data_IF_917729579801
#
_entry.id   IF_917729579801
#
_cell.length_a   1.000
_cell.length_b   1.000
_cell.length_c   1.000
_cell.angle_alpha   90.00
_cell.angle_beta   90.00
_cell.angle_gamma   90.00
#
_symmetry.space_group_name_H-M   'P 1'
#
loop_
_entity.id
_entity.type
_entity.pdbx_description
1 polymer ?
#
# COMPACT_ATOMS: atom_id res chain seq x y z
N UNK A 1 12.22 31.97 14.43
CA UNK A 1 11.09 31.20 13.72
C UNK A 1 10.70 29.81 14.39
N UNK A 2 9.66 29.83 14.65
CA UNK A 2 9.44 27.97 15.04
C UNK A 2 8.78 27.38 14.12
N UNK A 3 9.40 26.34 13.82
CA UNK A 3 8.69 25.50 12.56
C UNK A 3 7.17 24.79 13.44
N UNK A 4 6.44 24.94 12.53
CA UNK A 4 4.93 24.30 12.40
C UNK A 4 5.49 22.81 11.59
N UNK A 5 5.77 21.78 12.07
CA UNK A 5 5.15 20.57 11.40
C UNK A 5 4.50 20.51 11.21
N UNK A 6 3.65 20.56 10.07
CA UNK A 6 2.17 19.68 9.74
C UNK A 6 2.00 18.52 10.18
N UNK A 7 1.16 18.45 10.89
CA UNK A 7 0.35 16.90 11.39
C UNK A 7 0.19 16.12 10.55
N UNK A 8 0.58 15.06 9.99
CA UNK A 8 0.02 13.92 9.80
C UNK A 8 -1.31 13.40 10.29
N UNK A 9 -2.50 13.82 9.34
CA UNK A 9 -3.71 12.70 10.26
C UNK A 9 -3.32 11.46 10.66
N UNK A 10 -2.94 10.80 11.31
CA UNK A 10 -2.72 9.45 11.78
C UNK A 10 -3.87 9.16 13.39
N UNK A 11 -4.11 7.64 12.92
CA UNK A 11 -5.72 7.22 13.52
C UNK A 11 -4.64 7.30 15.04
N UNK A 12 -5.78 7.26 15.85
CA UNK A 12 -5.58 7.39 17.56
C UNK A 12 -5.19 5.47 17.55
N UNK A 13 -4.30 5.45 17.77
CA UNK A 13 -3.77 3.86 18.12
C UNK A 13 -4.62 3.16 19.57
N UNK A 14 -5.39 2.06 19.22
CA UNK A 14 -6.24 1.98 20.93
C UNK A 14 -4.95 1.29 21.34
N UNK A 15 -5.07 0.83 22.86
CA UNK A 15 -3.79 -0.37 23.74
C UNK A 15 -3.93 -1.58 22.96
N UNK A 16 -5.18 -1.77 22.16
CA UNK A 16 -4.85 -3.10 21.36
C UNK A 16 -4.22 -3.10 20.22
N UNK A 17 -4.67 -1.89 19.36
CA UNK A 17 -3.47 -2.03 18.43
C UNK A 17 -1.80 -1.76 18.63
N UNK A 18 -1.72 -1.24 19.37
CA UNK A 18 0.04 -1.53 20.32
C UNK A 18 0.11 -2.32 20.46
N UNK A 19 -0.47 -3.40 21.41
CA UNK A 19 -0.42 -4.26 21.71
C UNK A 19 0.00 -5.47 20.82
N UNK A 20 -1.24 -5.39 19.68
CA UNK A 20 -0.80 -6.38 18.21
C UNK A 20 0.48 -5.83 17.99
N UNK A 21 1.06 -4.70 17.30
CA UNK A 21 1.67 -4.47 16.70
C UNK A 21 3.35 -4.77 17.49
N UNK A 22 3.40 -4.82 18.63
CA UNK A 22 4.70 -5.08 19.57
C UNK A 22 4.68 -6.53 19.50
N UNK A 23 3.41 -7.61 19.66
CA UNK A 23 3.25 -9.04 19.65
C UNK A 23 4.33 -9.13 18.08
N UNK A 24 3.25 -8.84 17.05
CA UNK A 24 3.80 -8.73 15.61
C UNK A 24 5.68 -8.67 15.18
N UNK A 25 5.76 -6.83 15.59
CA UNK A 25 7.23 -6.66 15.46
C UNK A 25 8.17 -7.62 16.54
N UNK A 26 7.93 -8.21 17.71
CA UNK A 26 8.74 -8.96 18.37
C UNK A 26 8.74 -10.30 17.87
N UNK A 27 7.74 -10.97 17.15
CA UNK A 27 8.03 -12.40 16.56
C UNK A 27 8.88 -12.34 15.06
N UNK A 28 8.49 -11.12 14.63
CA UNK A 28 9.75 -10.64 12.90
C UNK A 28 10.84 -9.84 13.67
N UNK A 29 11.42 -9.76 14.39
CA UNK A 29 12.82 -8.96 15.27
C UNK A 29 13.90 -9.32 14.45
N UNK A 30 14.10 -10.68 14.66
CA UNK A 30 15.19 -11.09 13.78
C UNK A 30 15.66 -11.69 12.47
N UNK A 31 13.87 -11.31 11.64
CA UNK A 31 14.48 -11.72 10.18
C UNK A 31 14.98 -10.56 9.73
N UNK A 32 15.60 -10.87 8.31
CA UNK A 32 16.29 -10.57 7.62
C UNK A 32 15.55 -9.91 6.48
N UNK A 33 16.18 -9.71 5.46
CA UNK A 33 16.03 -8.81 4.39
C UNK A 33 15.20 -10.35 3.52
N UNK A 34 16.52 -10.75 3.44
CA UNK A 34 16.06 -12.48 3.03
C UNK A 34 14.72 -13.20 3.34
N UNK A 35 14.65 -13.32 4.82
CA UNK A 35 13.43 -13.82 4.88
C UNK A 35 11.79 -12.94 4.51
N UNK A 36 12.10 -11.42 4.53
CA UNK A 36 11.20 -10.88 3.98
C UNK A 36 10.87 -10.92 2.28
N UNK A 37 11.81 -11.49 1.96
CA UNK A 37 11.94 -11.14 0.73
C UNK A 37 11.22 -12.71 -0.04
N UNK A 38 10.36 -13.41 0.89
CA UNK A 38 9.73 -14.30 0.97
C UNK A 38 8.30 -14.19 0.96
N UNK A 39 7.90 -13.02 1.25
CA UNK A 39 6.92 -12.50 1.27
C UNK A 39 6.16 -11.63 0.29
N UNK A 40 4.95 -11.64 -0.04
CA UNK A 40 4.09 -10.69 -0.94
C UNK A 40 3.07 -10.58 -0.09
N UNK A 41 3.54 -9.01 -0.39
CA UNK A 41 2.50 -7.83 0.16
C UNK A 41 1.49 -7.03 -0.61
N UNK A 42 0.23 -6.73 -0.40
CA UNK A 42 -0.58 -6.45 -0.91
C UNK A 42 -1.74 -5.94 -0.38
N UNK A 43 -2.47 -4.73 -0.92
CA UNK A 43 -3.40 -3.59 -0.34
C UNK A 43 -4.06 -2.69 -1.37
N UNK A 44 -4.92 -1.99 -0.80
CA UNK A 44 -5.74 -1.50 -1.97
C UNK A 44 -5.54 0.31 -2.42
N UNK A 45 -5.23 0.97 -2.78
CA UNK A 45 -5.05 2.37 -3.16
C UNK A 45 -6.39 3.12 -4.32
N UNK A 46 -6.79 4.25 -3.63
CA UNK A 46 -7.62 5.06 -4.73
C UNK A 46 -6.73 5.77 -5.12
N UNK A 47 -7.17 6.08 -6.74
CA UNK A 47 -6.13 7.09 -7.21
C UNK A 47 -7.48 7.89 -7.66
N UNK A 48 -7.07 9.40 -7.35
CA UNK A 48 -8.09 10.39 -8.55
C UNK A 48 -7.31 10.92 -9.63
N UNK A 49 -8.36 11.58 -9.86
CA UNK A 49 -8.01 12.09 -11.14
C UNK A 49 -7.79 13.45 -11.21
N UNK A 50 -8.45 14.16 -10.22
CA UNK A 50 -8.37 15.54 -10.49
C UNK A 50 -8.27 15.89 -8.64
N UNK A 51 -7.07 16.52 -8.08
CA UNK A 51 -6.90 16.43 -6.72
C UNK A 51 -5.32 16.24 -6.56
N UNK A 52 -4.47 16.91 -5.88
CA UNK A 52 -3.24 16.75 -5.84
C UNK A 52 -3.43 15.53 -4.68
N UNK A 53 -2.16 14.10 -4.96
CA UNK A 53 -2.30 12.78 -3.86
C UNK A 53 -1.50 14.05 -2.66
N UNK A 54 -0.93 15.17 -3.07
CA UNK A 54 -0.53 15.72 -1.57
C UNK A 54 -0.73 17.66 -2.49
N UNK A 55 -0.69 18.15 -0.63
CA UNK A 55 -0.66 19.31 -0.89
C UNK A 55 0.68 19.70 -1.69
N UNK A 56 0.54 20.27 -2.52
CA UNK A 56 1.14 21.29 -3.17
C UNK A 56 1.62 22.57 -2.50
N UNK A 57 2.92 23.23 -2.37
CA UNK A 57 3.45 24.42 -1.86
C UNK A 57 3.30 25.42 -2.86
N UNK A 58 2.85 26.56 -2.38
CA UNK A 58 2.58 27.56 -3.21
C UNK A 58 3.55 28.40 -2.84
N UNK A 59 4.43 29.29 -2.93
CA UNK A 59 5.10 30.68 -2.55
C UNK A 59 4.41 31.84 -3.49
N UNK A 60 3.91 32.66 -2.55
CA UNK A 60 2.80 33.83 -2.69
C UNK A 60 3.15 34.98 -2.21
N UNK A 61 3.37 36.37 -2.61
CA UNK A 61 3.11 37.85 -2.01
C UNK A 61 1.85 37.87 -1.16
N UNK A 62 1.66 38.77 -0.25
CA UNK A 62 1.07 38.96 0.42
C UNK A 62 -0.51 39.52 -0.20
N UNK A 63 -1.75 39.27 -0.38
CA UNK A 63 -2.68 39.32 -1.12
C UNK A 63 -3.46 38.95 -2.37
N UNK A 64 -2.23 37.91 -2.42
CA UNK A 64 -2.41 36.75 -3.92
C UNK A 64 -2.90 35.58 -3.49
N UNK A 65 -3.46 35.30 -2.16
CA UNK A 65 -4.42 34.00 -2.23
C UNK A 65 -5.47 33.38 -3.46
N UNK A 66 -5.79 34.86 -4.23
CA UNK A 66 -6.74 34.12 -5.37
C UNK A 66 -5.91 34.14 -6.30
N UNK A 67 -4.82 34.42 -6.85
CA UNK A 67 -4.43 34.85 -8.21
C UNK A 67 -4.09 32.98 -8.90
N UNK A 68 -4.36 33.19 -10.05
CA UNK A 68 -4.65 31.83 -10.91
C UNK A 68 -3.40 30.99 -10.33
N UNK A 69 -2.51 31.64 -10.83
CA UNK A 69 -1.11 30.87 -10.30
C UNK A 69 -0.54 30.20 -9.16
N UNK A 70 -1.59 30.91 -8.23
CA UNK A 70 -2.02 30.59 -6.35
C UNK A 70 -3.13 29.45 -5.94
N UNK A 71 -3.74 29.30 -6.69
CA UNK A 71 -5.31 28.34 -6.68
C UNK A 71 -4.91 27.21 -7.20
N UNK A 72 -5.10 26.31 -6.78
CA UNK A 72 -5.30 24.74 -7.10
C UNK A 72 -6.82 24.58 -7.72
N UNK A 73 -7.32 24.28 -9.19
CA UNK A 73 -8.47 24.09 -9.38
C UNK A 73 -8.94 22.77 -8.37
N UNK A 74 -9.62 22.67 -7.89
CA UNK A 74 -10.54 20.97 -7.22
C UNK A 74 -11.74 21.46 -7.30
N UNK A 75 -12.56 19.86 -7.92
CA UNK A 75 -13.46 19.68 -8.18
C UNK A 75 -14.20 19.10 -6.98
N UNK A 76 -15.73 18.63 -6.65
CA UNK A 76 -15.96 18.43 -5.29
C UNK A 76 -16.18 16.92 -4.95
N UNK A 77 -16.50 16.21 -6.38
CA UNK A 77 -16.16 14.91 -6.10
C UNK A 77 -15.55 14.43 -7.16
N UNK A 78 -14.15 14.38 -7.41
CA UNK A 78 -12.97 13.86 -7.94
C UNK A 78 -13.65 12.52 -8.42
N UNK A 79 -13.54 12.27 -9.40
CA UNK A 79 -13.29 10.64 -9.52
C UNK A 79 -12.38 9.68 -9.61
N UNK A 80 -12.40 8.72 -8.61
CA UNK A 80 -11.45 7.93 -8.02
C UNK A 80 -11.32 6.69 -8.70
N UNK A 81 -10.61 6.55 -8.68
CA UNK A 81 -10.07 4.84 -9.42
C UNK A 81 -9.25 3.98 -8.36
N UNK A 82 -10.27 3.20 -7.59
CA UNK A 82 -9.67 2.19 -6.61
C UNK A 82 -9.06 0.62 -7.63
N UNK A 83 -7.99 0.60 -6.85
CA UNK A 83 -6.86 -0.57 -7.30
C UNK A 83 -6.28 -1.37 -6.00
N UNK A 84 -6.23 -2.93 -6.48
CA UNK A 84 -5.86 -3.24 -6.02
C UNK A 84 -4.48 -3.81 -6.20
N UNK A 85 -3.23 -3.89 -5.84
CA UNK A 85 -2.12 -4.83 -6.22
C UNK A 85 -1.18 -5.55 -5.34
N UNK A 86 -0.28 -6.18 -5.72
CA UNK A 86 0.46 -6.97 -4.63
C UNK A 86 2.28 -6.37 -5.56
N UNK A 87 2.86 -6.85 -4.35
CA UNK A 87 4.85 -6.79 -4.80
C UNK A 87 5.48 -8.19 -3.84
N UNK A 88 6.96 -8.47 -4.24
CA UNK A 88 7.27 -8.73 -3.51
C UNK A 88 9.01 -8.00 -3.64
N UNK A 89 10.32 -8.69 -3.38
CA UNK A 89 11.23 -8.52 -3.06
C UNK A 89 11.56 -8.57 -5.03
N UNK A 90 10.90 -9.61 -5.91
CA UNK A 90 11.12 -10.06 -6.87
C UNK A 90 10.45 -9.10 -8.14
N UNK A 91 9.60 -7.75 -7.55
CA UNK A 91 8.79 -6.79 -8.22
C UNK A 91 7.76 -6.66 -7.86
N UNK A 92 6.92 -6.03 -8.54
CA UNK A 92 5.58 -5.51 -8.91
C UNK A 92 4.74 -7.16 -9.36
N UNK A 93 3.89 -7.10 -8.56
CA UNK A 93 2.76 -8.57 -9.39
C UNK A 93 1.47 -7.90 -10.06
N UNK A 94 0.65 -8.44 -9.68
CA UNK A 94 -0.50 -8.21 -10.51
C UNK A 94 -1.26 -7.25 -10.02
N UNK A 95 -1.76 -6.16 -10.54
CA UNK A 95 -2.36 -4.92 -10.43
C UNK A 95 -3.75 -4.78 -11.00
N UNK A 96 -4.95 -5.05 -9.98
CA UNK A 96 -6.48 -5.14 -10.74
C UNK A 96 -6.78 -3.74 -10.35
N UNK A 97 -7.66 -3.38 -11.37
CA UNK A 97 -8.79 -2.05 -11.63
C UNK A 97 -9.99 -2.50 -10.57
N UNK A 98 -10.45 -1.97 -9.27
CA UNK A 98 -11.80 -2.50 -9.24
C UNK A 98 -12.77 -1.75 -9.80
N UNK A 99 -13.98 -2.62 -10.17
CA UNK A 99 -15.27 -1.53 -10.70
C UNK A 99 -15.84 -0.21 -9.71
N UNK A 100 -16.45 0.46 -10.79
CA UNK A 100 -17.01 1.25 -9.74
C UNK A 100 -17.68 1.02 -8.66
N UNK A 101 -18.44 1.55 -8.03
CA UNK A 101 -19.57 1.17 -6.73
C UNK A 101 -19.53 0.18 -6.31
N UNK A 102 -18.17 -0.85 -6.29
CA UNK A 102 -18.25 -2.36 -6.20
C UNK A 102 -18.06 -2.02 -4.40
N UNK A 103 -18.59 -2.60 -3.36
CA UNK A 103 -18.09 -2.67 -1.79
C UNK A 103 -17.23 -3.70 -2.37
N UNK A 104 -16.25 -3.57 -1.33
CA UNK A 104 -15.29 -5.35 -0.99
C UNK A 104 -16.17 -6.41 -0.41
N UNK A 105 -16.27 -7.06 -1.52
CA UNK A 105 -17.21 -8.51 -0.67
C UNK A 105 -16.31 -9.79 -1.02
N UNK A 106 -16.80 -10.65 -0.25
CA UNK A 106 -15.83 -11.97 -0.47
C UNK A 106 -15.96 -12.32 -1.70
N UNK A 107 -16.74 -12.14 -2.67
CA UNK A 107 -16.45 -12.66 -3.80
C UNK A 107 -15.12 -12.34 -4.94
N UNK A 108 -15.51 -10.78 -4.85
CA UNK A 108 -14.29 -9.95 -5.28
C UNK A 108 -12.87 -10.23 -4.55
N UNK A 109 -12.69 -10.38 -3.58
CA UNK A 109 -11.76 -10.98 -2.86
C UNK A 109 -11.27 -12.24 -3.07
N UNK A 110 -12.25 -13.08 -3.54
CA UNK A 110 -11.88 -14.67 -4.08
C UNK A 110 -11.20 -14.07 -5.83
N UNK A 111 -11.55 -13.15 -6.39
CA UNK A 111 -11.49 -12.87 -7.58
C UNK A 111 -10.01 -12.22 -7.53
N UNK A 112 -9.59 -11.40 -6.22
CA UNK A 112 -8.42 -11.13 -6.27
C UNK A 112 -7.61 -11.55 -6.21
N UNK A 113 -7.24 -12.97 -5.03
CA UNK A 113 -6.80 -13.85 -5.25
C UNK A 113 -6.40 -14.82 -5.93
N UNK A 114 -7.55 -15.22 -7.07
CA UNK A 114 -6.95 -16.00 -8.44
C UNK A 114 -5.86 -15.39 -9.04
N UNK A 115 -6.31 -13.88 -9.03
CA UNK A 115 -5.48 -12.64 -10.14
C UNK A 115 -4.13 -12.91 -9.27
N UNK A 116 -3.54 -12.77 -7.77
CA UNK A 116 -2.79 -13.26 -7.23
C UNK A 116 -1.86 -14.14 -8.04
N UNK A 117 -2.43 -15.80 -8.14
CA UNK A 117 -1.79 -16.77 -8.23
C UNK A 117 -0.57 -16.85 -9.22
N UNK A 118 -1.06 -16.36 -10.52
CA UNK A 118 0.54 -16.16 -11.69
C UNK A 118 1.41 -15.59 -11.52
N UNK A 119 1.62 -14.48 -10.14
CA UNK A 119 2.08 -13.49 -9.48
C UNK A 119 2.79 -14.62 -8.73
N UNK A 120 2.24 -15.25 -8.08
CA UNK A 120 3.05 -16.36 -6.87
C UNK A 120 4.06 -17.16 -8.06
N UNK A 121 3.19 -17.62 -8.53
CA UNK A 121 3.77 -19.56 -9.20
C UNK A 121 5.09 -18.49 -9.96
N UNK A 122 4.67 -17.12 -11.17
CA UNK A 122 6.39 -16.34 -11.44
C UNK A 122 7.33 -15.80 -10.34
N UNK A 123 7.10 -15.34 -9.65
CA UNK A 123 8.40 -15.07 -8.47
C UNK A 123 8.77 -16.24 -7.86
N UNK A 124 7.64 -16.94 -7.34
CA UNK A 124 8.22 -17.94 -6.18
C UNK A 124 8.06 -19.23 -6.73
N UNK A 125 7.65 -19.83 -7.96
CA UNK A 125 7.70 -21.00 -8.38
C UNK A 125 6.97 -22.40 -7.14
N UNK A 126 8.02 -23.31 -7.00
CA UNK A 126 7.64 -24.29 -6.10
C UNK A 126 7.75 -23.63 -4.57
N UNK A 127 8.90 -22.64 -4.34
CA UNK A 127 9.60 -22.27 -2.86
C UNK A 127 8.41 -21.36 -2.33
N UNK A 128 7.97 -21.67 -1.02
CA UNK A 128 7.34 -21.19 -0.22
C UNK A 128 6.83 -19.93 -0.17
N UNK A 129 5.69 -19.70 -0.28
CA UNK A 129 5.26 -17.74 -0.38
C UNK A 129 4.79 -17.22 0.65
N UNK A 130 5.23 -16.37 1.58
CA UNK A 130 4.26 -15.92 2.54
C UNK A 130 3.05 -14.50 2.12
N UNK A 131 2.07 -14.81 2.12
CA UNK A 131 1.17 -13.87 1.95
C UNK A 131 0.77 -12.70 3.13
N UNK A 132 0.87 -11.86 3.20
CA UNK A 132 0.14 -10.62 3.75
C UNK A 132 -1.08 -10.30 3.77
N UNK A 133 -1.78 -10.72 4.79
CA UNK A 133 -3.13 -10.50 4.51
C UNK A 133 -3.80 -9.38 5.74
N UNK A 134 -4.50 -8.44 5.41
CA UNK A 134 -5.03 -7.40 6.38
C UNK A 134 -5.65 -7.74 7.59
N UNK A 135 -6.16 -7.50 8.29
CA UNK A 135 -7.38 -7.67 9.58
C UNK A 135 -8.21 -8.02 8.93
N UNK A 136 -8.82 -7.45 8.06
CA UNK A 136 -10.10 -7.43 7.36
C UNK A 136 -10.57 -8.71 7.64
N UNK A 137 -12.66 -9.10 7.83
CA UNK A 137 -13.17 -9.87 8.48
C UNK A 137 -13.00 -11.04 6.82
N UNK A 138 -13.82 -10.23 6.04
CA UNK A 138 -13.47 -11.35 4.54
C UNK A 138 -11.96 -11.71 3.77
N UNK A 139 -10.57 -11.46 4.66
CA UNK A 139 -9.73 -12.09 4.50
C UNK A 139 -9.53 -13.14 5.28
N UNK A 140 -10.14 -13.27 6.63
CA UNK A 140 -10.09 -14.20 7.78
C UNK A 140 -11.34 -15.22 7.33
N UNK A 141 -11.88 -15.51 6.31
CA UNK A 141 -13.18 -16.15 6.07
C UNK A 141 -12.37 -17.68 6.00
N UNK A 142 -13.10 -18.79 6.75
CA UNK A 142 -12.75 -20.69 6.61
C UNK A 142 -12.64 -20.74 4.85
N UNK A 143 -13.44 -20.10 4.13
CA UNK A 143 -13.27 -20.65 2.93
C UNK A 143 -12.05 -19.85 2.03
N UNK A 144 -11.27 -18.60 2.26
CA UNK A 144 -10.42 -18.12 1.82
C UNK A 144 -8.86 -18.98 2.50
N UNK A 145 -8.58 -19.04 4.15
CA UNK A 145 -7.96 -19.63 4.41
C UNK A 145 -7.18 -21.18 3.84
N UNK A 146 -8.92 -21.97 3.75
CA UNK A 146 -8.48 -23.45 3.08
C UNK A 146 -8.04 -23.13 1.47
N UNK A 147 -8.55 -22.28 0.62
CA UNK A 147 -7.76 -21.83 -0.81
C UNK A 147 -6.51 -21.95 -0.76
N UNK A 148 -6.05 -21.00 0.45
CA UNK A 148 -4.85 -20.59 0.29
C UNK A 148 -3.97 -21.86 0.60
N UNK A 149 -4.07 -22.76 1.73
CA UNK A 149 -3.34 -23.70 2.17
C UNK A 149 -3.58 -25.08 0.49
N UNK A 150 -4.50 -25.03 0.32
CA UNK A 150 -4.19 -25.94 -1.31
C UNK A 150 -3.77 -25.75 -2.61
N UNK A 151 -3.33 -23.56 -2.51
CA UNK A 151 -2.35 -23.33 -3.61
C UNK A 151 -0.95 -23.19 -2.77
N UNK A 152 -1.04 -23.94 -1.18
CA UNK A 152 0.64 -24.05 -1.04
C UNK A 152 1.06 -22.89 -0.31
N UNK A 153 -0.04 -21.84 -0.14
CA UNK A 153 0.69 -20.04 -0.17
C UNK A 153 0.19 -20.33 1.34
N UNK A 154 1.45 -19.92 2.89
CA UNK A 154 0.87 -20.10 3.83
C UNK A 154 0.90 -17.86 4.02
N UNK A 155 0.01 -18.31 5.52
CA UNK A 155 -0.38 -16.52 5.54
C UNK A 155 0.23 -16.08 6.63
N UNK A 156 1.19 -14.85 6.54
CA UNK A 156 2.01 -14.16 7.22
C UNK A 156 1.10 -14.59 9.04
N UNK A 157 1.73 -14.21 9.85
CA UNK A 157 1.16 -14.20 11.29
C UNK A 157 0.25 -12.97 11.39
N UNK A 158 -1.13 -13.30 11.92
CA UNK A 158 -1.82 -11.98 12.04
C UNK A 158 -1.23 -10.69 11.87
N UNK A 159 -1.81 -10.11 10.49
CA UNK A 159 -0.83 -8.66 10.53
C UNK A 159 -2.02 -8.07 11.46
N UNK A 160 -1.65 -6.94 12.24
CA UNK A 160 -1.57 -5.35 13.45
C UNK A 160 -2.18 -4.98 12.56
N UNK A 161 -3.53 -4.94 12.83
CA UNK A 161 -4.74 -3.90 12.55
C UNK A 161 -4.47 -2.35 12.72
N UNK A 162 -4.73 -1.41 11.66
CA UNK A 162 -4.50 -0.33 11.22
C UNK A 162 -2.86 0.10 11.35
N UNK A 163 -2.09 -0.72 10.67
CA UNK A 163 -0.87 -0.86 10.31
C UNK A 163 0.14 -0.18 9.03
N UNK A 164 -0.69 0.73 8.37
CA UNK A 164 -0.52 1.10 6.83
C UNK A 164 1.33 1.24 6.90
N UNK A 165 2.23 2.10 8.12
CA UNK A 165 3.42 1.74 8.48
C UNK A 165 4.31 0.86 8.85
N UNK A 166 3.35 -0.41 8.61
CA UNK A 166 4.34 -1.23 8.44
C UNK A 166 4.45 -2.29 7.11
N UNK A 167 3.80 -1.62 6.14
CA UNK A 167 3.25 -2.44 5.12
C UNK A 167 4.22 -1.20 4.04
N UNK A 168 5.08 -1.72 3.03
CA UNK A 168 5.92 -0.71 2.21
C UNK A 168 5.16 -0.81 1.12
N UNK A 169 4.07 -1.76 1.05
CA UNK A 169 3.26 -1.25 -0.24
C UNK A 169 2.66 0.26 -0.43
N UNK A 170 2.34 0.81 0.87
CA UNK A 170 2.08 2.52 1.21
C UNK A 170 3.08 3.12 0.25
N UNK A 171 3.97 2.94 0.25
CA UNK A 171 5.33 3.60 0.21
C UNK A 171 5.73 3.70 -1.54
N UNK A 172 5.47 1.92 -2.37
CA UNK A 172 5.33 1.77 -3.93
C UNK A 172 3.95 2.59 -4.35
N UNK A 173 2.61 2.57 -3.40
CA UNK A 173 1.45 3.54 -3.64
C UNK A 173 2.30 5.19 -4.02
N UNK A 174 2.75 5.52 -3.10
CA UNK A 174 3.64 6.90 -3.13
C UNK A 174 3.88 6.96 -4.39
N UNK A 175 5.39 6.08 -5.05
CA UNK A 175 5.75 6.31 -5.95
C UNK A 175 5.03 6.04 -7.43
N UNK A 176 4.00 5.43 -7.39
CA UNK A 176 3.06 4.73 -8.25
C UNK A 176 2.37 6.44 -8.67
N UNK A 177 1.81 7.07 -7.85
CA UNK A 177 1.05 8.04 -7.42
C UNK A 177 1.75 9.50 -8.20
N UNK A 178 3.06 9.89 -8.02
CA UNK A 178 3.77 10.57 -8.43
C UNK A 178 3.82 10.26 -9.38
N UNK A 179 4.18 9.33 -10.41
CA UNK A 179 4.18 9.26 -11.77
C UNK A 179 3.74 9.63 -12.39
N UNK A 180 2.26 8.64 -12.05
CA UNK A 180 0.89 8.89 -12.55
C UNK A 180 0.75 10.20 -12.81
N UNK A 181 0.32 11.12 -11.67
CA UNK A 181 0.20 12.68 -11.30
C UNK A 181 1.17 13.56 -12.06
N UNK A 182 2.47 13.33 -12.59
CA UNK A 182 3.62 13.79 -13.10
C UNK A 182 2.81 14.01 -14.65
N UNK A 183 2.56 12.68 -15.29
CA UNK A 183 1.78 12.55 -16.77
C UNK A 183 0.28 13.10 -16.78
N UNK A 184 -0.50 14.01 -15.53
CA UNK A 184 -1.71 14.96 -15.75
C UNK A 184 -2.45 13.79 -16.49
N UNK A 185 -2.98 13.27 -16.19
CA UNK A 185 -4.49 12.51 -17.08
C UNK A 185 -5.46 13.63 -16.99
N UNK A 186 -5.69 13.30 -17.96
CA UNK A 186 -7.32 14.36 -18.62
C UNK A 186 -8.51 13.95 -18.05
N UNK A 187 -8.84 12.40 -18.56
CA UNK A 187 -9.66 11.93 -17.98
C UNK A 187 -9.27 10.44 -17.28
N UNK A 188 -10.40 9.43 -17.10
CA UNK A 188 -10.28 8.38 -16.44
C UNK A 188 -9.89 6.91 -16.91
N UNK A 189 -10.09 6.64 -18.37
CA UNK A 189 -9.20 6.01 -19.09
C UNK A 189 -7.88 6.57 -19.66
N UNK A 190 -7.48 7.33 -19.44
CA UNK A 190 -6.14 7.68 -19.39
C UNK A 190 -5.89 7.64 -17.82
N UNK A 191 -6.24 7.67 -17.04
CA UNK A 191 -5.48 7.32 -15.46
C UNK A 191 -5.41 6.01 -15.18
N UNK A 192 -6.40 5.28 -16.11
CA UNK A 192 -6.18 3.50 -16.06
C UNK A 192 -5.15 2.85 -16.70
N UNK A 193 -5.11 3.58 -18.10
CA UNK A 193 -4.02 3.00 -18.68
C UNK A 193 -2.72 3.41 -18.51
N UNK A 194 -2.30 4.73 -17.42
CA UNK A 194 -1.25 5.25 -17.07
C UNK A 194 -0.77 4.32 -15.70
N UNK A 195 -2.19 4.13 -14.87
CA UNK A 195 -1.84 3.50 -13.68
C UNK A 195 -1.47 2.25 -13.88
N UNK A 196 -1.89 1.28 -15.21
CA UNK A 196 -1.06 -0.04 -15.79
C UNK A 196 0.59 0.14 -15.94
N UNK A 197 0.44 1.19 -16.70
CA UNK A 197 1.66 1.12 -17.30
C UNK A 197 2.71 1.82 -16.33
N UNK A 198 2.50 2.19 -15.91
CA UNK A 198 3.60 3.29 -14.42
C UNK A 198 4.20 2.20 -12.96
N UNK A 199 3.19 1.52 -13.25
CA UNK A 199 3.12 0.13 -12.46
C UNK A 199 4.20 -0.97 -12.99
N UNK A 200 3.40 -1.03 -14.46
CA UNK A 200 4.82 -2.15 -14.92
C UNK A 200 5.81 -1.73 -15.34
N UNK A 201 6.43 0.20 -15.39
CA UNK A 201 7.78 0.28 -15.43
C UNK A 201 8.16 0.08 -14.05
N UNK A 202 7.52 -0.25 -12.75
CA UNK A 202 8.38 -0.16 -11.40
C UNK A 202 9.10 -0.94 -11.91
N UNK A 203 10.75 -0.65 -11.58
CA UNK A 203 11.37 -1.33 -11.53
C UNK A 203 11.93 -2.46 -10.72
N UNK A 204 12.49 -3.69 -10.38
CA UNK A 204 12.42 -4.30 -9.20
C UNK A 204 13.26 -3.91 -8.06
N UNK A 205 14.21 -3.30 -8.26
CA UNK A 205 15.45 -2.64 -7.87
C UNK A 205 14.79 -1.39 -6.45
N UNK A 206 13.04 -1.16 -7.12
CA UNK A 206 12.66 -0.21 -6.05
C UNK A 206 11.58 -1.12 -5.14
N UNK A 207 11.47 -2.44 -5.56
CA UNK A 207 10.75 -3.25 -5.07
C UNK A 207 11.41 -3.98 -3.99
N UNK A 208 13.01 -4.18 -4.21
CA UNK A 208 14.03 -4.96 -3.64
C UNK A 208 14.22 -4.11 -2.48
N UNK A 209 14.11 -3.14 -2.77
CA UNK A 209 14.83 -1.55 -1.32
C UNK A 209 13.58 -1.43 -0.56
N UNK A 210 12.60 -1.48 -1.22
CA UNK A 210 11.73 -1.27 -0.14
C UNK A 210 11.11 -2.90 1.14
N UNK A 211 11.67 -3.87 0.44
CA UNK A 211 11.54 -5.12 1.30
C UNK A 211 12.63 -5.21 2.19
N UNK A 212 13.78 -4.82 1.83
CA UNK A 212 15.13 -4.69 2.31
C UNK A 212 15.09 -3.57 3.65
N UNK A 213 14.07 -2.60 3.42
CA UNK A 213 14.08 -1.76 4.43
C UNK A 213 13.32 -2.54 5.41
N UNK A 214 13.00 -3.47 5.60
CA UNK A 214 11.65 -4.18 6.79
C UNK A 214 12.31 -4.44 7.79
N UNK A 215 13.65 -5.08 8.08
CA UNK A 215 13.91 -5.09 9.61
C UNK A 215 14.23 -3.75 10.11
N UNK A 216 14.18 -2.79 9.24
CA UNK A 216 14.58 -1.17 9.86
C UNK A 216 13.04 -0.64 10.19
N UNK A 217 11.87 -1.16 9.61
CA UNK A 217 10.32 -0.57 9.93
C UNK A 217 10.70 -1.39 11.13
N UNK A 218 10.56 -2.58 11.39
CA UNK A 218 10.18 -3.02 12.69
C UNK A 218 10.96 -2.50 13.89
N UNK A 219 12.36 -2.76 13.40
CA UNK A 219 13.14 -1.65 14.48
C UNK A 219 12.49 -0.47 15.06
N UNK A 220 12.14 -0.01 14.39
CA UNK A 220 11.66 1.68 14.71
C UNK A 220 9.99 1.73 15.70
N UNK A 221 9.29 0.50 14.73
CA UNK A 221 8.53 0.19 15.49
C UNK A 221 8.54 0.30 17.56
N UNK A 222 9.65 -0.89 17.55
CA UNK A 222 9.63 -1.61 18.84
C UNK A 222 10.48 -0.24 19.59
N UNK A 223 11.07 0.60 19.01
CA UNK A 223 11.74 1.38 19.62
C UNK A 223 10.88 2.40 20.20
N UNK A 224 9.50 2.75 19.46
CA UNK A 224 8.55 3.71 19.66
C UNK A 224 7.36 2.72 20.56
N UNK A 225 7.56 1.45 20.94
CA UNK A 225 7.08 1.60 21.71
C UNK A 225 5.48 0.71 20.94
N UNK A 226 5.74 0.51 19.83
CA UNK A 226 4.12 0.31 19.08
C UNK A 226 3.84 1.67 18.47
N UNK A 227 3.64 2.83 18.93
CA UNK A 227 3.17 3.79 18.17
C UNK A 227 3.62 4.32 16.79
N UNK A 228 2.93 5.37 16.08
CA UNK A 228 3.56 5.38 14.72
C UNK A 228 5.20 6.06 14.52
N UNK A 229 5.40 4.84 13.24
CA UNK A 229 6.42 5.34 12.94
C UNK A 229 6.86 6.71 11.98
N UNK A 230 7.78 6.54 11.33
CA UNK A 230 8.38 7.30 10.59
C UNK A 230 7.62 7.28 8.84
N UNK A 231 7.95 5.86 8.79
CA UNK A 231 7.69 5.51 7.72
C UNK A 231 5.53 5.29 7.13
#
# INVERSE_FOLDING_TARGET
MAWCQEGQQRSHFSRKNIRDRLIFCKGYRDWTAEDWGKVILSDESPFQLFGASRKKLVQRRQGECYHQSCVMPTVKHPETIYVWGCFSAKGVGSLTILPKNTAMNKEWYQHILRELLPTIQEQFGDKQCLSQHDGVPCHKAKVIIKWLGEQNIDILCPWPGNSPDLNPIVNLWSILKRRVDKQKPTNSDKLRALIMQEWAAISQDVAQKLIDSMPGWIAEVLKKNGQHCKY
#
